data_IF_773150678156
#
_entry.id   IF_773150678156
#
_cell.length_a   1.000
_cell.length_b   1.000
_cell.length_c   1.000
_cell.angle_alpha   90.00
_cell.angle_beta   90.00
_cell.angle_gamma   90.00
#
_symmetry.space_group_name_H-M   'P 1'
#
loop_
_entity.id
_entity.type
_entity.pdbx_description
1 polymer ?
#
# COMPACT_ATOMS: atom_id res chain seq x y z
N UNK A 1 -14.91 18.75 7.70
CA UNK A 1 -13.35 18.72 7.04
C UNK A 1 -13.31 20.23 7.40
N UNK A 2 -13.75 20.98 7.94
CA UNK A 2 -13.39 22.70 8.39
C UNK A 2 -12.43 22.71 9.74
N UNK A 3 -12.90 21.54 10.41
CA UNK A 3 -12.55 21.22 11.69
C UNK A 3 -11.10 21.29 11.87
N UNK A 4 -9.88 22.35 12.33
CA UNK A 4 -8.61 22.44 12.32
C UNK A 4 -8.13 21.34 13.64
N UNK A 5 -8.64 21.38 14.25
CA UNK A 5 -8.53 20.67 15.46
C UNK A 5 -7.85 19.07 15.37
N UNK A 6 -8.59 18.80 14.02
CA UNK A 6 -8.37 17.11 13.72
C UNK A 6 -6.50 17.63 13.09
N UNK A 7 -5.91 16.87 13.88
CA UNK A 7 -4.32 17.22 13.46
C UNK A 7 -4.43 15.69 12.99
N UNK A 8 -4.22 15.15 11.19
CA UNK A 8 -4.28 13.76 10.78
C UNK A 8 -2.61 13.74 10.82
N UNK A 9 -1.84 13.98 10.78
CA UNK A 9 -0.40 13.72 11.19
C UNK A 9 -0.23 13.27 12.70
N UNK A 10 -0.60 13.63 13.89
CA UNK A 10 -0.65 13.40 15.13
C UNK A 10 -1.59 11.98 15.12
N UNK A 11 -2.82 12.07 14.29
CA UNK A 11 -3.60 10.87 14.22
C UNK A 11 -3.09 9.44 14.10
N UNK A 12 -1.72 9.34 13.06
CA UNK A 12 -0.79 8.05 12.55
C UNK A 12 -0.25 7.43 13.58
N UNK A 13 -0.48 8.44 14.71
CA UNK A 13 0.52 7.18 16.07
C UNK A 13 -0.11 6.35 16.43
N UNK A 14 -1.53 6.76 16.25
CA UNK A 14 -2.77 5.56 16.71
C UNK A 14 -3.10 4.70 15.69
N UNK A 15 -3.12 5.58 14.58
CA UNK A 15 -3.87 4.89 13.52
C UNK A 15 -3.26 2.95 12.55
N UNK A 16 -1.70 3.58 12.95
CA UNK A 16 -0.48 2.59 11.91
C UNK A 16 -0.24 1.10 13.23
N UNK A 17 -0.51 1.68 14.41
CA UNK A 17 -0.26 0.05 15.36
C UNK A 17 -1.64 -0.44 14.42
N UNK A 18 -2.91 -0.37 15.06
CA UNK A 18 -4.10 -0.36 14.70
C UNK A 18 -3.77 -1.03 13.52
N UNK A 19 -3.84 -0.56 12.52
CA UNK A 19 -3.75 -1.73 11.23
C UNK A 19 -2.46 -2.75 10.98
N UNK A 20 -1.32 -2.16 11.75
CA UNK A 20 -0.51 -3.28 11.75
C UNK A 20 -0.51 -4.99 12.65
N UNK A 21 -1.52 -4.47 13.71
CA UNK A 21 -1.62 -5.13 15.00
C UNK A 21 -0.06 -6.09 15.23
N UNK A 22 -0.35 -7.21 15.55
CA UNK A 22 0.94 -8.19 16.04
C UNK A 22 1.82 -8.47 15.07
N UNK A 23 1.79 -8.22 13.95
CA UNK A 23 2.62 -8.28 12.69
C UNK A 23 3.87 -8.16 13.00
N UNK A 24 5.01 -9.57 12.95
CA UNK A 24 6.01 -9.74 13.51
C UNK A 24 7.12 -9.28 11.65
N UNK A 25 6.57 -8.56 10.84
CA UNK A 25 6.31 -8.52 9.24
C UNK A 25 5.74 -7.68 8.39
N UNK A 26 6.41 -6.76 7.54
CA UNK A 26 5.00 -5.63 7.33
C UNK A 26 5.70 -5.69 5.60
N UNK A 27 4.80 -5.59 4.90
CA UNK A 27 5.05 -5.18 3.60
C UNK A 27 4.63 -3.52 3.25
N UNK A 28 4.74 -2.47 3.04
CA UNK A 28 4.34 -1.47 2.68
C UNK A 28 4.95 -1.04 1.41
N UNK A 29 3.50 -0.72 0.68
CA UNK A 29 3.78 -0.22 -0.43
C UNK A 29 3.53 1.23 -0.71
N UNK A 30 4.61 2.22 -1.41
CA UNK A 30 5.17 3.42 -1.69
C UNK A 30 4.38 3.91 -2.76
N UNK A 31 3.52 5.22 -2.81
CA UNK A 31 2.97 5.52 -4.28
C UNK A 31 2.57 6.91 -4.16
N UNK A 32 2.59 7.68 -4.89
CA UNK A 32 2.11 8.48 -5.78
C UNK A 32 0.44 8.55 -6.09
N UNK A 33 -0.51 9.30 -6.32
CA UNK A 33 -1.82 9.42 -6.85
C UNK A 33 -2.36 10.79 -6.80
N UNK A 34 -2.74 11.12 -8.00
CA UNK A 34 -2.87 12.67 -8.33
C UNK A 34 -4.89 13.00 -8.04
N UNK A 35 -4.86 14.11 -7.62
CA UNK A 35 -6.07 14.74 -7.76
C UNK A 35 -6.35 15.93 -8.65
N UNK A 36 -6.27 15.41 -9.87
CA UNK A 36 -5.60 16.60 -11.06
C UNK A 36 -7.03 17.75 -10.98
N UNK A 37 -8.25 17.72 -10.78
CA UNK A 37 -9.15 18.72 -10.75
C UNK A 37 -8.99 20.08 -9.40
N UNK A 38 -8.31 19.48 -8.53
CA UNK A 38 -8.35 20.42 -7.71
C UNK A 38 -5.91 20.93 -7.64
N UNK A 39 -5.69 20.26 -8.15
CA UNK A 39 -4.10 20.47 -8.28
C UNK A 39 -3.11 19.86 -7.21
N UNK A 40 -3.79 18.79 -6.92
CA UNK A 40 -3.38 18.12 -5.61
C UNK A 40 -2.81 16.98 -6.21
N UNK A 41 -1.37 16.31 -5.24
CA UNK A 41 -1.16 15.25 -5.48
C UNK A 41 -0.99 14.25 -4.13
N UNK A 42 -1.12 13.08 -4.01
CA UNK A 42 -0.64 12.33 -3.01
C UNK A 42 -0.01 11.47 -2.52
N UNK A 43 1.12 11.30 -1.63
CA UNK A 43 1.55 10.25 -1.11
C UNK A 43 1.48 9.57 0.00
N UNK A 44 1.05 8.27 -0.77
CA UNK A 44 0.52 7.27 0.39
C UNK A 44 1.61 5.95 0.78
N UNK A 45 1.70 5.69 1.86
CA UNK A 45 2.35 4.78 2.34
C UNK A 45 0.94 3.34 3.10
N UNK A 46 1.26 2.46 2.36
CA UNK A 46 -0.07 1.60 2.62
C UNK A 46 0.25 -0.15 2.43
N UNK A 47 -0.01 -0.59 4.02
CA UNK A 47 -0.07 -1.89 4.26
C UNK A 47 -0.43 -2.85 3.01
N UNK A 48 0.56 -3.59 2.80
CA UNK A 48 0.07 -4.88 1.45
C UNK A 48 -0.84 -6.35 2.31
N UNK A 49 -1.92 -6.10 1.96
CA UNK A 49 -2.78 -7.46 3.37
C UNK A 49 -2.66 -8.21 2.00
N UNK A 50 -3.41 -9.84 2.98
CA UNK A 50 -3.74 -11.03 1.84
C UNK A 50 -5.06 -11.33 1.13
N UNK A 51 -6.02 -9.60 1.35
CA UNK A 51 -7.07 -9.75 0.39
C UNK A 51 -7.04 -9.08 -1.00
N UNK A 52 -6.03 -8.84 -1.39
CA UNK A 52 -5.81 -8.11 -3.07
C UNK A 52 -6.22 -6.41 -3.08
N UNK A 53 -6.16 -5.62 -1.62
CA UNK A 53 -6.08 -4.31 -1.33
C UNK A 53 -4.98 -4.00 -0.23
N UNK A 54 -4.36 -2.93 -0.70
CA UNK A 54 -3.47 -2.01 0.21
C UNK A 54 -4.51 -1.07 1.03
N UNK A 55 -4.07 -1.31 2.73
CA UNK A 55 -4.67 -0.56 3.91
C UNK A 55 -4.03 0.90 3.97
N UNK A 56 -4.28 2.23 3.50
CA UNK A 56 -3.38 3.31 3.69
C UNK A 56 -3.06 2.87 5.36
N UNK A 57 -1.66 3.80 5.66
CA UNK A 57 -0.75 3.63 7.12
C UNK A 57 -0.71 5.03 7.17
N UNK A 58 -0.18 5.81 6.12
CA UNK A 58 0.40 7.04 6.09
C UNK A 58 -0.48 7.82 4.99
N UNK A 59 0.04 9.07 5.09
CA UNK A 59 -0.30 9.75 3.33
C UNK A 59 -0.35 11.37 4.10
N UNK A 60 0.47 12.05 3.25
CA UNK A 60 0.31 13.18 2.98
C UNK A 60 -0.34 14.23 1.61
N UNK A 61 -0.72 14.81 1.30
CA UNK A 61 -1.29 15.43 0.18
C UNK A 61 -0.34 16.60 0.18
N UNK A 62 0.30 17.51 -1.28
CA UNK A 62 0.69 18.64 -1.27
C UNK A 62 0.23 18.81 -2.76
N UNK A 63 0.20 20.55 -3.00
CA UNK A 63 0.11 20.45 -4.41
C UNK A 63 1.24 20.42 -5.15
N UNK A 64 0.64 20.13 -6.46
CA UNK A 64 1.29 19.21 -7.42
C UNK A 64 2.80 19.83 -7.76
N UNK A 65 2.42 21.29 -7.90
CA UNK A 65 3.67 21.98 -8.52
C UNK A 65 4.62 22.21 -7.49
N UNK A 66 4.51 22.15 -6.02
CA UNK A 66 5.63 21.48 -5.25
C UNK A 66 6.46 19.79 -5.07
N UNK A 67 5.93 19.24 -5.80
CA UNK A 67 6.61 17.89 -6.26
C UNK A 67 7.89 18.06 -7.23
N UNK A 68 7.69 19.11 -8.05
CA UNK A 68 9.22 19.40 -9.27
C UNK A 68 10.06 19.46 -8.30
N UNK A 69 10.27 20.22 -7.36
CA UNK A 69 11.23 20.70 -6.38
C UNK A 69 11.58 20.15 -4.80
N UNK A 70 10.59 19.26 -4.13
CA UNK A 70 10.56 19.08 -2.72
C UNK A 70 9.95 17.41 -2.62
N UNK A 71 9.36 16.63 -3.75
CA UNK A 71 9.28 15.44 -3.90
C UNK A 71 9.91 14.70 -2.71
N UNK A 72 11.38 14.37 -2.97
CA UNK A 72 12.32 13.72 -1.57
C UNK A 72 11.76 14.33 -0.28
N UNK A 73 11.75 15.59 0.04
CA UNK A 73 11.36 15.93 1.39
C UNK A 73 9.93 15.08 1.99
N UNK A 74 9.37 15.20 1.11
CA UNK A 74 7.50 14.67 1.22
C UNK A 74 7.86 13.19 1.30
N UNK A 75 8.35 12.42 0.65
CA UNK A 75 8.70 11.10 0.71
C UNK A 75 9.32 10.46 2.36
N UNK A 76 10.72 11.66 2.43
CA UNK A 76 11.60 11.65 3.64
C UNK A 76 10.66 11.28 4.95
N UNK A 77 9.72 12.58 4.66
CA UNK A 77 9.24 13.02 6.30
C UNK A 77 7.96 11.96 6.20
N UNK A 78 7.23 11.42 5.19
CA UNK A 78 6.58 10.64 5.42
C UNK A 78 7.29 8.78 6.07
N UNK A 79 8.06 8.68 5.31
CA UNK A 79 8.92 7.49 5.57
C UNK A 79 9.35 7.61 7.02
N UNK A 80 10.12 8.83 7.59
CA UNK A 80 10.38 9.08 9.01
C UNK A 80 9.03 9.14 9.81
N UNK A 81 7.76 9.04 9.75
CA UNK A 81 6.34 9.40 10.39
C UNK A 81 6.17 7.65 10.35
N UNK A 82 6.25 7.14 9.29
CA UNK A 82 6.07 5.42 9.41
C UNK A 82 7.15 5.05 10.64
N UNK A 83 8.35 4.88 10.34
CA UNK A 83 9.16 5.28 11.81
C UNK A 83 9.23 5.36 12.79
N UNK A 84 8.31 6.41 13.36
CA UNK A 84 7.88 6.82 14.55
C UNK A 84 6.66 6.22 15.09
N UNK A 85 5.93 5.77 13.99
CA UNK A 85 4.64 4.78 13.95
C UNK A 85 4.63 3.57 14.47
N UNK A 86 5.43 2.67 14.00
CA UNK A 86 5.64 1.39 13.48
C UNK A 86 5.91 0.67 15.15
N UNK A 87 5.17 -0.40 15.25
CA UNK A 87 5.27 -0.91 16.52
C UNK A 87 6.73 -1.84 16.41
N UNK A 88 6.87 -1.50 18.00
CA UNK A 88 8.28 -2.34 18.16
C UNK A 88 8.66 -3.48 17.91
N UNK A 89 9.88 -3.59 17.24
CA UNK A 89 10.36 -5.07 17.01
C UNK A 89 9.38 -5.59 15.39
N UNK A 90 8.20 -4.55 14.95
CA UNK A 90 8.11 -5.27 13.69
C UNK A 90 9.11 -5.01 12.47
N UNK A 91 9.40 -5.33 11.35
CA UNK A 91 9.96 -5.34 10.50
C UNK A 91 9.35 -4.88 8.95
N UNK A 92 9.71 -3.46 8.97
CA UNK A 92 9.21 -3.18 7.36
C UNK A 92 9.81 -3.41 6.19
N UNK A 93 9.19 -3.89 5.06
CA UNK A 93 9.79 -3.98 4.06
C UNK A 93 9.08 -2.86 2.81
N UNK A 94 9.91 -1.47 1.90
CA UNK A 94 9.31 -0.48 1.25
C UNK A 94 9.21 -0.96 0.26
N UNK A 95 8.02 -1.56 -0.41
CA UNK A 95 7.76 -1.82 -1.97
C UNK A 95 7.82 -0.56 -2.67
N UNK A 96 8.52 -0.31 -3.83
CA UNK A 96 8.26 1.04 -4.72
C UNK A 96 8.55 1.01 -6.11
N UNK A 97 7.93 1.91 -7.13
CA UNK A 97 8.18 1.86 -8.36
C UNK A 97 9.37 2.24 -8.85
N UNK A 98 9.67 2.15 -9.94
CA UNK A 98 10.81 3.05 -10.57
C UNK A 98 10.63 4.64 -10.46
N UNK A 99 9.90 5.13 -10.59
CA UNK A 99 9.61 6.59 -9.64
C UNK A 99 10.30 6.66 -8.37
N UNK A 100 10.45 6.14 -7.87
CA UNK A 100 11.26 6.19 -5.77
C UNK A 100 12.92 5.51 -6.78
N UNK A 101 13.30 4.52 -7.71
CA UNK A 101 14.68 4.35 -7.94
C UNK A 101 16.14 5.13 -7.66
N UNK A 102 15.94 5.73 -6.52
CA UNK A 102 16.69 6.77 -6.02
C UNK A 102 17.85 6.40 -5.20
N UNK A 103 19.18 6.31 -5.14
CA UNK A 103 20.49 5.68 -4.18
C UNK A 103 20.29 6.62 -2.84
N UNK A 104 19.56 7.94 -2.94
CA UNK A 104 19.65 8.64 -1.68
C UNK A 104 18.55 7.91 -0.63
N UNK A 105 17.04 7.66 -1.53
CA UNK A 105 16.36 6.46 -1.09
C UNK A 105 16.73 5.38 -0.12
N UNK A 106 18.01 4.45 -0.90
CA UNK A 106 18.47 3.28 -0.17
C UNK A 106 18.92 3.60 0.90
N UNK A 107 19.63 4.68 0.99
CA UNK A 107 20.37 4.97 1.72
C UNK A 107 19.69 5.11 3.46
N UNK A 108 18.92 6.11 3.22
CA UNK A 108 17.80 6.82 4.29
C UNK A 108 16.76 5.64 4.55
N UNK A 109 16.58 4.61 3.75
CA UNK A 109 15.16 3.56 4.25
C UNK A 109 16.77 2.40 5.41
N UNK A 110 18.30 2.74 4.92
CA UNK A 110 18.93 1.17 5.85
C UNK A 110 18.95 2.41 7.26
N UNK A 111 19.00 3.88 7.45
CA UNK A 111 19.00 4.95 8.59
C UNK A 111 17.63 4.97 8.85
N UNK A 112 16.70 4.40 8.87
CA UNK A 112 15.58 4.08 9.05
C UNK A 112 15.66 2.83 9.67
N UNK A 113 16.43 1.85 9.38
CA UNK A 113 16.19 0.28 9.54
C UNK A 113 15.32 -0.22 8.65
N UNK A 114 14.94 0.01 7.87
CA UNK A 114 13.52 -0.31 6.88
C UNK A 114 14.77 -1.63 5.82
N UNK A 115 14.15 -2.81 5.55
CA UNK A 115 14.25 -3.45 4.52
C UNK A 115 13.46 -2.50 3.21
N UNK A 116 13.80 -3.17 1.69
CA UNK A 116 13.52 -2.60 0.65
C UNK A 116 13.48 -3.50 -0.06
N UNK A 117 12.41 -3.67 -1.42
CA UNK A 117 12.40 -4.07 -2.55
C UNK A 117 12.03 -2.96 -3.49
N UNK A 118 12.75 -2.29 -4.47
CA UNK A 118 12.42 -1.12 -5.54
C UNK A 118 12.62 -1.19 -6.87
N UNK A 119 11.84 -0.89 -7.30
CA UNK A 119 12.00 -1.57 -9.03
C UNK A 119 13.35 0.08 -9.27
N UNK A 120 13.86 -0.15 -10.65
CA UNK A 120 14.40 1.18 -10.78
C UNK A 120 14.38 0.74 -12.21
N UNK A 121 15.29 1.46 -13.08
CA UNK A 121 15.40 1.92 -14.66
C UNK A 121 16.16 0.91 -14.90
N UNK A 122 15.75 0.59 -16.30
CA UNK A 122 17.10 -0.74 -16.84
C UNK A 122 18.24 -0.23 -17.53
N UNK A 123 17.92 0.48 -17.79
CA UNK A 123 19.14 1.49 -18.37
C UNK A 123 20.76 2.09 -17.34
N UNK A 124 20.55 1.65 -16.27
CA UNK A 124 20.94 1.97 -14.92
C UNK A 124 21.62 1.02 -15.15
N UNK A 125 23.23 1.25 -14.79
CA UNK A 125 24.53 0.31 -14.75
C UNK A 125 24.65 -0.21 -13.63
N UNK A 126 24.92 -1.92 -13.22
CA UNK A 126 24.86 -2.51 -12.25
C UNK A 126 26.31 -2.93 -12.71
N UNK A 127 26.97 -2.98 -11.61
CA UNK A 127 28.25 -3.35 -10.96
C UNK A 127 28.04 -4.98 -10.46
N UNK A 128 28.41 -6.47 -10.71
CA UNK A 128 28.18 -7.54 -10.06
C UNK A 128 29.67 -7.31 -9.13
N UNK A 129 29.63 -8.81 -8.31
CA UNK A 129 30.53 -8.65 -7.28
C UNK A 129 32.12 -8.74 -8.04
N UNK A 130 32.21 -9.28 -8.83
CA UNK A 130 33.77 -9.46 -9.84
C UNK A 130 33.78 -7.95 -10.71
N UNK A 131 32.99 -6.68 -10.50
CA UNK A 131 33.34 -5.89 -11.22
C UNK A 131 32.64 -5.76 -12.57
N UNK A 132 32.13 -6.96 -13.30
CA UNK A 132 31.35 -6.57 -14.71
C UNK A 132 30.23 -5.51 -14.57
N UNK A 133 30.34 -4.45 -15.02
CA UNK A 133 29.27 -3.69 -15.37
C UNK A 133 28.52 -3.24 -16.66
N UNK A 134 27.33 -3.42 -16.49
CA UNK A 134 26.26 -3.14 -17.80
C UNK A 134 25.30 -2.71 -17.45
N UNK A 135 24.31 -2.25 -18.48
CA UNK A 135 22.51 -1.75 -18.08
C UNK A 135 22.26 -3.26 -17.17
N UNK A 136 21.06 -2.53 -16.55
CA UNK A 136 20.40 -3.60 -15.55
C UNK A 136 19.56 -4.77 -16.49
N UNK A 137 18.94 -3.91 -17.46
CA UNK A 137 18.24 -5.06 -18.39
C UNK A 137 19.05 -6.17 -19.21
N UNK A 138 20.15 -5.86 -18.88
CA UNK A 138 21.15 -6.93 -19.82
C UNK A 138 21.53 -8.04 -18.32
N UNK A 139 21.24 -7.60 -17.81
CA UNK A 139 21.56 -9.22 -16.42
C UNK A 139 20.41 -9.93 -16.54
N UNK A 140 19.35 -9.52 -17.39
CA UNK A 140 18.11 -10.80 -17.66
C UNK A 140 18.76 -12.25 -17.56
N UNK A 141 18.20 -13.22 -16.75
CA UNK A 141 18.74 -14.45 -17.03
C UNK A 141 18.12 -14.85 -18.27
N UNK A 142 18.66 -16.41 -19.67
CA UNK A 142 18.02 -16.62 -20.24
C UNK A 142 16.78 -17.48 -20.31
N UNK A 143 16.16 -17.03 -21.41
CA UNK A 143 14.46 -17.26 -21.55
C UNK A 143 13.64 -16.31 -20.61
N UNK A 144 14.09 -15.21 -20.24
CA UNK A 144 13.14 -14.00 -19.37
C UNK A 144 13.87 -14.44 -17.68
N UNK A 145 14.02 -15.28 -17.77
CA UNK A 145 14.26 -16.03 -15.91
C UNK A 145 15.19 -14.89 -15.37
N UNK A 146 14.58 -14.60 -13.61
CA UNK A 146 14.93 -13.95 -13.00
C UNK A 146 16.38 -14.14 -12.69
N UNK A 147 17.70 -13.31 -12.60
CA UNK A 147 18.75 -13.84 -12.29
C UNK A 147 18.79 -12.12 -11.17
N UNK A 148 19.55 -13.21 -10.14
CA UNK A 148 20.06 -12.19 -8.90
C UNK A 148 21.58 -12.22 -8.65
N UNK A 149 22.08 -10.98 -8.78
CA UNK A 149 23.53 -10.71 -8.29
C UNK A 149 23.32 -10.12 -6.75
N UNK A 150 24.06 -10.59 -5.96
CA UNK A 150 24.51 -9.89 -4.79
C UNK A 150 25.63 -9.09 -4.32
N UNK A 151 25.36 -8.59 -3.59
CA UNK A 151 26.29 -7.14 -3.43
C UNK A 151 26.74 -6.44 -4.29
N UNK A 152 25.69 -6.12 -5.21
CA UNK A 152 25.76 -5.70 -6.55
C UNK A 152 25.63 -3.90 -5.93
N UNK A 153 26.47 -3.08 -7.30
CA UNK A 153 26.40 -1.87 -7.39
C UNK A 153 26.02 -1.11 -8.35
N UNK A 154 24.56 0.02 -7.69
CA UNK A 154 23.99 0.34 -8.55
C UNK A 154 24.27 1.88 -8.81
N UNK A 155 24.23 2.61 -10.17
CA UNK A 155 24.45 3.81 -10.25
C UNK A 155 26.13 4.00 -10.78
N UNK A 156 26.23 4.81 -11.46
CA UNK A 156 27.63 5.53 -11.56
C UNK A 156 28.61 5.84 -10.58
N UNK A 157 27.50 6.11 -9.24
CA UNK A 157 27.71 6.37 -8.13
C UNK A 157 28.90 5.12 -7.00
N UNK A 158 28.39 3.89 -7.72
CA UNK A 158 28.52 2.71 -7.21
C UNK A 158 28.02 2.46 -5.63
N UNK A 159 26.50 2.86 -5.36
CA UNK A 159 26.18 2.72 -4.16
C UNK A 159 25.71 0.88 -4.21
N UNK A 160 26.14 0.45 -3.13
CA UNK A 160 26.14 -0.79 -2.59
C UNK A 160 24.74 -1.20 -2.29
N UNK A 161 24.19 -2.05 -2.78
CA UNK A 161 22.78 -2.63 -2.27
C UNK A 161 22.78 -4.55 -1.89
N UNK A 162 22.16 -4.71 -1.39
CA UNK A 162 22.31 -6.35 -1.02
C UNK A 162 21.62 -7.08 -2.13
N UNK A 163 21.33 -6.78 -3.22
CA UNK A 163 20.98 -7.52 -4.17
C UNK A 163 20.22 -6.38 -5.01
N UNK A 164 20.25 -7.40 -6.17
CA UNK A 164 19.84 -6.64 -7.62
C UNK A 164 19.21 -7.97 -8.45
N UNK A 165 18.03 -7.92 -8.62
CA UNK A 165 17.07 -8.80 -9.58
C UNK A 165 16.66 -8.46 -10.51
N UNK A 166 16.94 -9.06 -11.85
CA UNK A 166 16.51 -8.74 -13.30
C UNK A 166 15.31 -9.94 -13.78
N UNK A 167 14.55 -9.35 -14.25
CA UNK A 167 13.59 -10.55 -14.20
C UNK A 167 12.71 -9.64 -16.15
N UNK A 168 12.46 -10.87 -16.65
CA UNK A 168 11.85 -10.37 -18.39
C UNK A 168 10.62 -11.34 -18.40
N UNK A 169 9.76 -12.27 -17.60
CA UNK A 169 8.95 -13.25 -17.53
C UNK A 169 7.60 -12.76 -18.78
N UNK A 170 7.59 -14.09 -19.78
CA UNK A 170 6.56 -13.85 -20.39
C UNK A 170 5.46 -13.14 -20.15
N UNK A 171 4.79 -12.17 -20.97
CA UNK A 171 3.59 -11.04 -21.00
C UNK A 171 4.14 -9.69 -20.16
N UNK A 172 5.35 -9.81 -19.93
CA UNK A 172 5.91 -8.17 -19.18
C UNK A 172 6.14 -7.21 -20.33
N UNK A 173 5.72 -6.37 -20.46
CA UNK A 173 6.00 -5.04 -21.20
C UNK A 173 7.62 -4.94 -21.25
N UNK A 174 8.34 -4.70 -20.06
CA UNK A 174 9.27 -4.36 -20.04
C UNK A 174 10.07 -5.00 -18.78
N UNK A 175 11.48 -5.25 -18.68
CA UNK A 175 12.27 -5.94 -17.46
C UNK A 175 12.06 -5.48 -15.75
N UNK A 176 12.13 -5.94 -15.33
CA UNK A 176 11.90 -5.50 -13.94
C UNK A 176 13.24 -5.28 -13.89
N UNK A 177 13.68 -4.33 -12.76
CA UNK A 177 15.05 -4.21 -12.66
C UNK A 177 15.07 -3.99 -10.70
N UNK A 178 15.18 -5.05 -9.66
CA UNK A 178 14.63 -4.30 -8.52
C UNK A 178 16.22 -4.14 -7.65
N UNK A 179 15.96 -3.42 -6.95
CA UNK A 179 17.27 -3.26 -6.04
C UNK A 179 16.64 -3.68 -4.86
N UNK A 180 17.56 -3.92 -3.90
CA UNK A 180 16.90 -5.01 -2.74
C UNK A 180 17.96 -4.55 -1.45
N UNK A 181 17.44 -4.70 -0.02
CA UNK A 181 17.93 -4.53 1.22
C UNK A 181 19.02 -5.87 1.83
N UNK A 182 18.10 -6.95 1.13
CA UNK A 182 18.01 -8.66 1.97
C UNK A 182 19.20 -9.06 0.84
N UNK A 183 20.28 -9.65 1.11
CA UNK A 183 21.17 -10.36 0.42
C UNK A 183 20.77 -11.89 0.25
N UNK A 184 20.11 -12.21 1.43
CA UNK A 184 19.97 -13.57 2.00
C UNK A 184 18.77 -13.83 1.13
N UNK A 185 17.67 -12.70 0.72
CA UNK A 185 16.40 -13.52 0.26
C UNK A 185 16.59 -13.70 -1.16
N UNK A 186 15.79 -15.01 -1.97
CA UNK A 186 16.14 -15.56 -2.99
C UNK A 186 15.03 -14.33 -4.21
N UNK A 187 15.87 -14.88 -5.39
CA UNK A 187 15.06 -14.15 -6.63
C UNK A 187 13.89 -14.10 -6.17
N UNK A 188 13.11 -15.43 -6.34
CA UNK A 188 11.66 -15.38 -6.52
C UNK A 188 10.81 -14.63 -5.16
N UNK A 189 11.15 -14.44 -4.09
CA UNK A 189 10.78 -13.98 -2.99
C UNK A 189 11.10 -12.48 -2.92
N UNK A 190 12.02 -11.86 -4.17
CA UNK A 190 11.95 -10.51 -4.26
C UNK A 190 10.80 -10.58 -5.50
N UNK A 191 10.49 -10.90 -6.40
CA UNK A 191 10.08 -10.76 -7.77
C UNK A 191 8.69 -11.05 -7.16
N UNK A 192 8.09 -11.94 -5.58
CA UNK A 192 7.08 -11.89 -5.25
C UNK A 192 6.57 -10.47 -4.38
N UNK A 193 7.79 -10.31 -3.72
CA UNK A 193 7.25 -9.21 -2.85
C UNK A 193 7.02 -7.80 -3.82
N UNK A 194 7.93 -7.80 -4.92
CA UNK A 194 7.42 -6.36 -5.62
C UNK A 194 6.31 -6.79 -6.65
N UNK A 195 5.65 -7.65 -6.69
CA UNK A 195 4.59 -7.65 -7.23
C UNK A 195 3.30 -7.64 -6.50
N UNK A 196 3.49 -8.00 -5.22
CA UNK A 196 2.21 -7.51 -4.07
C UNK A 196 2.06 -5.93 -4.04
N UNK A 197 3.50 -5.06 -4.78
CA UNK A 197 2.84 -3.23 -4.82
C UNK A 197 1.74 -2.98 -5.50
N UNK A 198 1.26 -3.77 -6.39
CA UNK A 198 0.01 -3.76 -7.58
C UNK A 198 -0.89 -3.51 -6.60
N UNK A 199 -0.72 -4.10 -5.65
CA UNK A 199 -2.16 -3.60 -4.70
C UNK A 199 -2.68 -2.23 -4.15
N UNK A 200 -1.53 -1.41 -4.50
CA UNK A 200 -1.93 -0.09 -3.95
C UNK A 200 -2.97 0.74 -5.02
N UNK A 201 -2.66 0.06 -6.18
CA UNK A 201 -3.26 0.80 -7.14
C UNK A 201 -4.99 0.58 -7.35
N UNK A 202 -5.65 -0.55 -7.19
CA UNK A 202 -6.72 -0.84 -7.17
C UNK A 202 -7.32 0.20 -5.46
N UNK A 203 -6.27 -0.06 -4.78
CA UNK A 203 -7.10 0.70 -3.23
C UNK A 203 -7.10 2.47 -3.65
N UNK A 204 -5.97 2.51 -4.33
CA UNK A 204 -6.20 4.08 -4.92
C UNK A 204 -7.87 4.65 -6.34
N UNK A 205 -8.27 3.24 -6.59
CA UNK A 205 -9.44 3.06 -7.41
C UNK A 205 -10.33 3.19 -6.57
N UNK A 206 -10.55 2.71 -5.51
CA UNK A 206 -11.38 2.35 -4.38
C UNK A 206 -11.61 3.42 -3.41
N UNK A 207 -10.54 4.48 -3.36
CA UNK A 207 -10.53 5.64 -2.75
C UNK A 207 -11.22 6.67 -3.85
N UNK A 208 -10.81 6.38 -5.28
CA UNK A 208 -11.34 7.78 -6.30
C UNK A 208 -12.51 7.48 -7.26
N UNK A 209 -13.15 6.29 -7.61
CA UNK A 209 -13.83 5.74 -8.40
C UNK A 209 -15.18 6.33 -7.57
N UNK A 210 -15.87 6.81 -8.53
CA UNK A 210 -17.29 7.66 -8.16
C UNK A 210 -18.82 6.42 -7.98
N UNK A 211 -18.26 5.43 -8.70
CA UNK A 211 -19.63 4.32 -9.14
C UNK A 211 -18.64 2.87 -8.00
N UNK A 212 -18.03 2.67 -7.89
CA UNK A 212 -17.34 1.00 -6.86
C UNK A 212 -16.43 1.97 -5.98
N UNK A 213 -16.05 3.05 -6.10
CA UNK A 213 -14.96 3.93 -4.54
C UNK A 213 -16.15 4.44 -3.47
N UNK A 214 -14.99 5.25 -2.96
CA UNK A 214 -15.70 6.43 -2.09
C UNK A 214 -15.86 7.17 -2.75
N UNK A 215 -15.51 7.76 -3.98
CA UNK A 215 -15.51 9.03 -4.95
C UNK A 215 -14.99 10.47 -4.95
N UNK A 216 -13.66 10.17 -4.29
CA UNK A 216 -13.15 11.23 -4.17
C UNK A 216 -12.47 11.86 -4.97
N UNK A 217 -12.62 11.27 -5.83
CA UNK A 217 -12.06 11.92 -7.59
C UNK A 217 -13.25 13.10 -7.66
N UNK A 218 -14.49 13.10 -7.12
CA UNK A 218 -15.78 14.11 -7.46
C UNK A 218 -15.52 14.94 -6.68
N UNK A 219 -15.07 14.89 -5.59
CA UNK A 219 -14.89 15.96 -4.38
C UNK A 219 -13.93 17.16 -4.95
N UNK A 220 -14.48 18.25 -4.27
CA UNK A 220 -13.69 19.43 -5.28
C UNK A 220 -13.25 20.15 -3.58
N UNK A 221 -12.06 20.00 -3.07
CA UNK A 221 -11.34 20.56 -1.92
C UNK A 221 -9.71 21.21 -2.36
N UNK A 222 -10.27 22.30 -1.75
CA UNK A 222 -9.36 23.66 -2.30
C UNK A 222 -7.60 23.69 -1.66
N UNK A 223 -8.04 22.87 -0.49
CA UNK A 223 -6.87 22.18 0.37
C UNK A 223 -6.22 21.66 0.70
N UNK A 224 -5.13 20.76 0.66
CA UNK A 224 -3.99 19.63 0.94
C UNK A 224 -4.66 19.21 2.33
N UNK A 225 -4.40 19.89 3.24
CA UNK A 225 -4.49 19.70 4.72
C UNK A 225 -6.19 18.90 4.86
N UNK A 226 -7.45 19.73 4.39
CA UNK A 226 -8.36 19.30 4.20
C UNK A 226 -8.90 18.01 3.33
N UNK A 227 -8.26 17.53 2.71
CA UNK A 227 -7.86 16.52 1.60
C UNK A 227 -7.45 15.21 2.59
N UNK A 228 -6.32 15.56 3.55
CA UNK A 228 -5.59 14.74 4.07
C UNK A 228 -7.28 14.15 5.30
N UNK A 229 -7.57 15.03 6.08
CA UNK A 229 -8.76 14.61 6.88
C UNK A 229 -10.15 14.16 6.24
N UNK A 230 -10.57 14.26 4.56
CA UNK A 230 -11.09 13.56 3.87
C UNK A 230 -10.64 11.91 3.82
N UNK A 231 -9.44 12.08 3.76
CA UNK A 231 -8.89 10.29 3.33
C UNK A 231 -8.43 10.01 4.82
N UNK A 232 -8.75 10.49 6.05
CA UNK A 232 -8.71 9.49 7.48
C UNK A 232 -9.63 9.32 7.38
N UNK A 233 -11.39 10.11 7.16
CA UNK A 233 -12.59 9.25 7.44
C UNK A 233 -12.94 8.52 6.30
N UNK A 234 -11.92 8.64 5.07
CA UNK A 234 -12.45 7.57 4.43
C UNK A 234 -11.90 6.38 4.72
N UNK A 235 -10.51 6.37 5.18
CA UNK A 235 -9.67 5.05 5.96
C UNK A 235 -10.47 4.18 6.85
N UNK A 236 -11.34 4.95 7.49
CA UNK A 236 -11.82 4.14 8.44
C UNK A 236 -13.21 3.49 7.60
N UNK A 237 -13.96 4.36 7.14
CA UNK A 237 -15.10 3.81 5.81
C UNK A 237 -14.39 2.67 5.42
N UNK A 238 -13.58 2.67 4.34
CA UNK A 238 -12.68 1.41 4.13
C UNK A 238 -12.24 0.19 4.73
N UNK A 239 -11.96 0.17 6.06
CA UNK A 239 -11.49 -0.74 6.93
C UNK A 239 -12.93 -1.17 7.57
N UNK A 240 -14.11 0.11 8.02
CA UNK A 240 -15.34 -0.81 8.22
C UNK A 240 -16.19 -1.60 7.08
N UNK A 241 -16.17 -1.39 5.83
CA UNK A 241 -16.63 -1.94 4.57
C UNK A 241 -15.88 -3.22 4.18
N UNK A 242 -14.56 -2.85 4.19
CA UNK A 242 -13.78 -3.93 4.26
C UNK A 242 -13.85 -5.62 5.26
N UNK A 243 -14.28 -4.93 6.44
CA UNK A 243 -14.71 -5.93 7.66
C UNK A 243 -16.03 -6.27 7.19
N UNK A 244 -17.23 -5.43 6.91
CA UNK A 244 -18.73 -5.85 6.75
C UNK A 244 -18.16 -6.99 5.69
N UNK A 245 -17.70 -6.80 4.61
CA UNK A 245 -17.52 -7.54 3.46
C UNK A 245 -16.44 -9.01 4.10
N UNK A 246 -16.10 -9.11 4.90
CA UNK A 246 -15.25 -10.39 5.48
C UNK A 246 -16.49 -10.98 5.94
N UNK A 247 -16.91 -10.48 6.61
CA UNK A 247 -18.46 -10.96 7.58
C UNK A 247 -19.04 -11.46 6.99
N UNK A 248 -19.47 -10.82 6.23
CA UNK A 248 -20.48 -11.05 5.04
C UNK A 248 -20.21 -12.61 4.24
N UNK A 249 -18.74 -13.01 3.80
CA UNK A 249 -18.33 -13.62 2.93
C UNK A 249 -17.97 -15.06 4.06
N UNK A 250 -18.12 -14.52 5.40
CA UNK A 250 -18.00 -15.58 6.41
C UNK A 250 -19.04 -16.32 6.47
N UNK A 251 -20.31 -15.70 6.21
CA UNK A 251 -21.83 -16.29 6.67
C UNK A 251 -22.19 -16.64 5.14
N UNK A 252 -21.46 -16.46 3.80
CA UNK A 252 -21.50 -17.54 2.86
C UNK A 252 -22.30 -16.52 2.00
N UNK A 253 -22.62 -14.71 1.99
CA UNK A 253 -23.46 -13.95 1.56
C UNK A 253 -22.59 -13.67 0.31
N UNK A 254 -21.55 -13.61 -0.14
CA UNK A 254 -20.77 -13.53 -1.16
C UNK A 254 -21.49 -14.46 -2.61
N UNK A 255 -21.86 -15.32 -2.59
CA UNK A 255 -22.95 -15.90 -2.86
C UNK A 255 -23.72 -15.45 -3.98
N UNK A 256 -24.08 -14.07 -3.45
CA UNK A 256 -25.14 -13.56 -4.31
C UNK A 256 -24.74 -12.58 -4.86
N UNK A 257 -23.00 -12.16 -4.11
CA UNK A 257 -22.52 -10.74 -4.55
C UNK A 257 -21.77 -11.35 -6.52
N UNK A 258 -22.05 -12.87 -6.32
CA UNK A 258 -21.18 -13.22 -7.51
C UNK A 258 -21.76 -13.89 -8.54
N UNK A 259 -21.80 -14.27 -9.96
CA UNK A 259 -22.18 -15.21 -11.22
C UNK A 259 -21.87 -16.53 -10.02
N UNK A 260 -23.17 -17.48 -10.26
CA UNK A 260 -23.38 -18.96 -10.00
C UNK A 260 -22.24 -19.58 -10.22
N UNK A 261 -22.05 -19.34 -11.72
CA UNK A 261 -20.69 -20.26 -12.10
C UNK A 261 -19.05 -19.45 -11.44
N UNK A 262 -18.99 -18.98 -10.82
CA UNK A 262 -17.75 -18.39 -10.23
C UNK A 262 -17.86 -19.56 -8.80
N UNK A 263 -16.22 -20.15 -9.09
CA UNK A 263 -15.67 -20.81 -7.36
C UNK A 263 -15.18 -20.59 -6.77
N UNK A 264 -14.01 -18.67 -7.43
CA UNK A 264 -13.42 -18.23 -6.39
C UNK A 264 -14.16 -16.73 -6.05
N UNK A 265 -13.57 -15.92 -5.11
CA UNK A 265 -13.93 -14.53 -5.04
C UNK A 265 -13.83 -13.71 -5.72
N UNK A 266 -14.88 -12.96 -6.49
CA UNK A 266 -15.03 -12.34 -7.90
C UNK A 266 -14.80 -10.90 -7.40
N UNK A 267 -15.48 -10.12 -5.94
CA UNK A 267 -14.85 -8.92 -5.65
C UNK A 267 -13.90 -8.83 -4.32
N UNK A 268 -13.48 -7.59 -4.43
CA UNK A 268 -12.57 -7.19 -2.90
C UNK A 268 -13.58 -7.25 -1.94
N UNK A 269 -12.87 -7.72 -0.72
CA UNK A 269 -13.74 -7.43 0.47
C UNK A 269 -14.52 -5.93 1.07
N UNK A 270 -13.76 -4.81 0.66
CA UNK A 270 -14.06 -3.68 0.26
C UNK A 270 -15.69 -3.56 -0.54
N UNK A 271 -15.30 -4.04 -1.50
CA UNK A 271 -16.42 -3.92 -2.89
C UNK A 271 -18.10 -4.83 -2.44
N UNK A 272 -17.41 -5.92 -1.84
CA UNK A 272 -18.35 -6.98 -0.95
C UNK A 272 -19.44 -6.19 0.06
N UNK A 273 -18.50 -5.62 0.94
CA UNK A 273 -18.62 -4.92 1.98
C UNK A 273 -19.53 -3.23 1.67
N UNK A 274 -19.45 -2.97 0.56
CA UNK A 274 -19.95 -1.72 -0.15
C UNK A 274 -21.42 -2.52 -0.78
N UNK A 275 -21.57 -3.24 -1.42
CA UNK A 275 -22.54 -4.62 -1.93
C UNK A 275 -23.47 -4.26 -0.78
N UNK A 276 -22.85 -5.26 0.51
CA UNK A 276 -23.71 -5.58 1.29
C UNK A 276 -24.20 -4.43 2.27
N UNK A 277 -23.26 -3.28 2.39
CA UNK A 277 -24.17 -1.84 2.70
C UNK A 277 -25.34 -1.52 2.40
N UNK A 278 -25.25 -1.31 0.86
CA UNK A 278 -26.70 -0.92 -0.12
C UNK A 278 -27.85 -2.05 0.23
N UNK A 279 -27.43 -3.15 0.62
CA UNK A 279 -28.36 -4.15 0.62
C UNK A 279 -29.48 -4.14 2.18
N UNK A 280 -28.34 -3.45 3.19
CA UNK A 280 -29.05 -3.59 4.64
C UNK A 280 -30.32 -2.82 4.76
N UNK A 281 -30.57 -1.78 3.73
CA UNK A 281 -31.87 -1.23 4.22
C UNK A 281 -33.52 -2.18 3.85
N UNK A 282 -32.93 -3.32 2.72
CA UNK A 282 -34.14 -3.81 1.96
C UNK A 282 -33.79 -5.58 3.11
N UNK A 283 -32.87 -5.50 3.63
CA UNK A 283 -32.63 -6.85 3.92
C UNK A 283 -33.51 -7.95 5.14
N UNK A 284 -34.08 -8.95 5.06
CA UNK A 284 -34.92 -9.68 5.79
C UNK A 284 -34.47 -9.61 6.99
N UNK A 285 -34.93 -9.59 7.96
CA UNK A 285 -34.36 -9.59 9.78
C UNK A 285 -33.75 -11.32 9.86
N UNK A 286 -34.03 -11.96 9.43
CA UNK A 286 -33.30 -13.53 9.39
C UNK A 286 -32.16 -13.70 8.84
N UNK A 287 -31.39 -12.52 8.22
CA UNK A 287 -30.07 -12.45 7.39
C UNK A 287 -29.64 -11.55 7.99
N UNK A 288 -29.99 -9.79 8.24
CA UNK A 288 -29.65 -9.04 8.56
C UNK A 288 -28.97 -9.26 10.12
N UNK A 289 -29.75 -9.72 11.29
CA UNK A 289 -29.27 -10.09 12.71
C UNK A 289 -28.37 -10.70 12.91
N UNK A 290 -28.08 -11.69 12.54
CA UNK A 290 -26.86 -12.79 11.65
C UNK A 290 -25.66 -11.44 11.53
N UNK A 291 -25.72 -10.73 10.12
CA UNK A 291 -24.59 -9.81 9.85
C UNK A 291 -24.42 -9.12 10.65
N UNK A 292 -25.02 -8.39 11.39
CA UNK A 292 -25.42 -7.43 12.58
C UNK A 292 -24.01 -8.12 13.59
N UNK A 293 -25.09 -8.83 13.70
CA UNK A 293 -24.16 -9.58 15.03
C UNK A 293 -22.67 -10.07 14.82
N UNK A 294 -22.60 -11.24 13.86
CA UNK A 294 -21.12 -10.92 13.25
C UNK A 294 -20.48 -9.82 13.35
N UNK A 295 -20.61 -8.94 12.29
CA UNK A 295 -20.02 -7.55 11.99
C UNK A 295 -19.87 -6.82 13.20
N UNK A 296 -20.38 -7.10 13.91
CA UNK A 296 -20.52 -6.22 15.46
C UNK A 296 -19.15 -6.75 16.36
N UNK A 297 -19.19 -8.01 16.43
CA UNK A 297 -18.12 -8.82 17.02
C UNK A 297 -16.82 -8.53 16.42
N UNK A 298 -16.82 -8.68 15.21
CA UNK A 298 -15.70 -8.47 14.15
C UNK A 298 -15.09 -7.07 14.65
N UNK A 299 -15.76 -6.33 14.48
CA UNK A 299 -15.24 -4.72 14.86
C UNK A 299 -14.68 -4.15 16.34
N UNK A 300 -15.63 -5.39 17.46
CA UNK A 300 -14.93 -5.16 18.70
C UNK A 300 -13.35 -6.11 19.22
N UNK A 301 -12.87 -6.86 17.87
CA UNK A 301 -11.61 -7.58 18.02
C UNK A 301 -10.92 -7.01 17.27
N UNK A 302 -11.11 -5.95 16.20
CA UNK A 302 -10.64 -5.23 15.50
C UNK A 302 -9.69 -3.98 16.44
N UNK A 303 -8.62 -4.23 16.49
CA UNK A 303 -7.88 -3.23 17.19
C UNK A 303 -7.52 -2.26 16.62
N UNK A 304 -8.34 -1.66 15.61
CA UNK A 304 -8.45 -0.32 15.38
C UNK A 304 -9.68 0.51 15.57
N UNK A 305 -10.35 -0.49 15.86
CA UNK A 305 -11.55 0.40 16.68
C UNK A 305 -11.87 0.03 17.89
N UNK A 306 -11.01 -0.76 18.81
CA UNK A 306 -11.11 -0.80 20.31
C UNK A 306 -11.25 0.09 21.09
N UNK A 307 -10.75 1.29 20.78
CA UNK A 307 -10.37 2.65 21.13
C UNK A 307 -11.56 3.65 21.37
N UNK A 308 -12.36 3.44 19.78
CA UNK A 308 -13.32 4.59 19.31
C UNK A 308 -14.30 3.82 20.26
N UNK A 309 -14.68 2.23 20.36
CA UNK A 309 -16.11 2.45 20.96
C UNK A 309 -15.38 1.88 22.63
N UNK A 310 -14.69 1.96 23.15
CA UNK A 310 -14.25 2.15 24.36
C UNK A 310 -15.08 3.02 24.91
N UNK A 311 -15.94 3.02 25.97
CA UNK A 311 -16.89 3.91 26.72
C UNK A 311 -16.14 4.92 27.22
N UNK A 312 -16.48 5.93 27.56
CA UNK A 312 -15.57 7.13 28.31
C UNK A 312 -15.63 6.95 29.94
N UNK A 313 -14.74 6.41 30.10
CA UNK A 313 -14.95 6.22 31.77
C UNK A 313 -14.94 8.05 32.73
#
# INVERSE_FOLDING_TARGET
MSNASIDVWDSFARWVPQQVGDRPDVLVAMDWTDFDHDGQSTLVLSLVTGHGRAAPLIWLTVWKEEITTRRNDYEDACLRRLAETMPVGCRVTILADRGFGDQKLFAFLAELGFAYVIRFRGNIHVADATGETRPAAEWVGKGGRARKLRDARVTAQGRQVGAVVCVHAKGMKEPWCLAASDPEATAAVLVNHYAKRWTIEPSFRDTKDLRFGMGLSSTRIGEPTRRDRLLLVSAFAMALLTLLGATGESLGMDRQLKSNTSKTRSHSLFRQGCMLYELIPNMPEHRLAPLMAAFAKAVSQASQFSELFAQPK
#
